data_IF_678552014018
#
_entry.id   IF_678552014018
#
_cell.length_a   1.000
_cell.length_b   1.000
_cell.length_c   1.000
_cell.angle_alpha   90.00
_cell.angle_beta   90.00
_cell.angle_gamma   90.00
#
_symmetry.space_group_name_H-M   'P 1'
#
loop_
_entity.id
_entity.type
_entity.pdbx_description
1 polymer ?
#
# COMPACT_ATOMS: atom_id res chain seq x y z
N UNK A 1 -49.19 32.04 -59.07
CA UNK A 1 -49.69 30.72 -58.17
C UNK A 1 -49.14 31.01 -56.49
N UNK A 2 -49.99 30.16 -56.22
CA UNK A 2 -49.62 30.26 -54.73
C UNK A 2 -48.96 28.90 -53.57
N UNK A 3 -48.41 28.94 -52.64
CA UNK A 3 -47.94 27.85 -51.96
C UNK A 3 -49.69 27.66 -51.33
N UNK A 4 -50.06 26.09 -51.33
CA UNK A 4 -50.82 25.46 -50.25
C UNK A 4 -50.81 24.80 -49.42
N UNK A 5 -49.21 23.99 -49.39
CA UNK A 5 -48.98 23.44 -48.07
C UNK A 5 -47.49 22.49 -48.25
N UNK A 6 -46.76 22.60 -47.59
CA UNK A 6 -45.60 21.64 -47.51
C UNK A 6 -44.07 22.43 -47.81
N UNK A 7 -43.86 23.64 -47.68
CA UNK A 7 -43.03 25.10 -48.29
C UNK A 7 -41.63 24.68 -46.82
N UNK A 8 -42.47 24.30 -45.48
CA UNK A 8 -41.24 23.82 -44.76
C UNK A 8 -40.98 22.67 -44.37
N UNK A 9 -40.18 22.40 -43.78
CA UNK A 9 -40.15 21.22 -43.05
C UNK A 9 -38.62 21.34 -42.19
N UNK A 10 -38.38 21.33 -41.11
CA UNK A 10 -37.07 21.14 -40.22
C UNK A 10 -36.45 20.42 -40.24
N UNK A 11 -36.74 18.70 -40.04
CA UNK A 11 -36.39 17.44 -40.25
C UNK A 11 -36.17 16.60 -41.18
N UNK A 12 -34.91 15.48 -41.62
CA UNK A 12 -35.00 14.92 -42.27
C UNK A 12 -36.29 14.04 -42.59
N UNK A 13 -36.31 14.17 -43.99
CA UNK A 13 -37.12 13.47 -44.56
C UNK A 13 -37.64 13.49 -46.11
N UNK A 14 -37.41 11.95 -46.51
CA UNK A 14 -37.20 11.38 -47.89
C UNK A 14 -38.70 11.92 -48.74
N UNK A 15 -39.94 12.10 -48.04
CA UNK A 15 -40.50 12.66 -49.21
C UNK A 15 -41.62 13.43 -48.44
N UNK A 16 -41.35 14.75 -48.73
CA UNK A 16 -42.26 15.77 -48.32
C UNK A 16 -43.07 16.62 -50.02
N UNK A 17 -44.19 16.90 -49.85
CA UNK A 17 -44.76 17.59 -50.78
C UNK A 17 -44.45 19.09 -50.72
N UNK A 18 -44.41 19.24 -51.32
CA UNK A 18 -44.70 20.33 -51.86
C UNK A 18 -45.97 21.13 -52.99
N UNK A 19 -47.30 21.49 -52.47
CA UNK A 19 -48.02 21.80 -53.36
C UNK A 19 -48.42 23.42 -53.56
N UNK A 20 -48.43 23.23 -55.24
CA UNK A 20 -49.37 24.92 -55.17
C UNK A 20 -50.29 24.86 -56.31
N UNK A 21 -51.17 25.83 -56.01
CA UNK A 21 -52.09 26.09 -56.39
C UNK A 21 -51.84 27.40 -57.82
N UNK A 22 -52.67 27.58 -58.90
CA UNK A 22 -52.64 28.41 -60.23
C UNK A 22 -53.51 29.58 -59.44
N UNK A 23 -53.27 30.74 -59.57
CA UNK A 23 -53.75 32.25 -59.68
C UNK A 23 -53.78 32.78 -60.72
N UNK A 24 -54.98 33.87 -60.66
CA UNK A 24 -55.29 34.73 -61.95
C UNK A 24 -55.70 33.55 -63.59
N UNK A 25 -54.89 33.66 -64.16
CA UNK A 25 -55.65 33.26 -65.95
C UNK A 25 -55.10 31.56 -65.85
N UNK A 26 -54.59 31.18 -64.29
CA UNK A 26 -54.19 29.77 -64.36
C UNK A 26 -54.68 29.19 -63.26
N UNK A 27 -55.49 27.83 -63.14
CA UNK A 27 -56.38 27.24 -62.71
C UNK A 27 -55.73 25.41 -62.42
N UNK A 28 -56.13 24.75 -61.22
CA UNK A 28 -55.40 24.12 -60.85
C UNK A 28 -54.48 23.67 -59.91
N UNK A 29 -53.99 22.79 -59.88
CA UNK A 29 -53.02 21.98 -58.35
C UNK A 29 -51.76 21.64 -59.04
N UNK A 30 -50.58 21.49 -58.64
CA UNK A 30 -49.33 20.83 -59.02
C UNK A 30 -48.97 20.32 -57.74
N UNK A 31 -48.31 19.43 -57.37
CA UNK A 31 -47.52 18.91 -56.38
C UNK A 31 -46.03 18.71 -56.68
N UNK A 32 -44.85 19.12 -56.35
CA UNK A 32 -43.74 18.16 -56.16
C UNK A 32 -42.87 17.92 -54.86
N UNK A 33 -42.33 16.42 -55.26
CA UNK A 33 -41.64 15.94 -54.11
C UNK A 33 -40.29 16.11 -53.64
N UNK A 34 -39.97 16.78 -52.94
CA UNK A 34 -38.59 17.02 -52.00
C UNK A 34 -38.04 16.33 -50.82
N UNK A 35 -36.80 16.36 -50.33
CA UNK A 35 -36.39 15.66 -49.65
C UNK A 35 -35.72 16.53 -48.52
N UNK A 36 -35.12 16.67 -47.44
CA UNK A 36 -34.25 17.04 -46.30
C UNK A 36 -33.34 16.09 -46.13
N UNK A 37 -31.96 16.22 -46.66
CA UNK A 37 -30.64 15.23 -46.26
C UNK A 37 -30.26 15.39 -45.22
N UNK A 38 -29.48 14.45 -44.19
CA UNK A 38 -28.98 14.83 -43.09
C UNK A 38 -27.88 15.41 -43.21
N UNK A 39 -27.33 16.22 -42.46
CA UNK A 39 -26.28 17.43 -42.44
C UNK A 39 -24.59 16.64 -42.03
N UNK A 40 -24.07 16.17 -42.68
CA UNK A 40 -22.47 15.83 -42.43
C UNK A 40 -21.22 16.87 -41.75
N UNK A 41 -21.31 16.33 -40.43
CA UNK A 41 -20.71 17.36 -40.04
C UNK A 41 -19.32 16.40 -39.02
N UNK A 42 -18.12 17.07 -39.03
CA UNK A 42 -16.94 16.77 -38.19
C UNK A 42 -17.34 17.40 -36.71
N UNK A 43 -17.86 17.39 -35.66
CA UNK A 43 -17.93 18.17 -34.53
C UNK A 43 -16.63 18.47 -33.75
N UNK A 44 -16.79 18.90 -32.99
CA UNK A 44 -15.30 19.21 -31.54
C UNK A 44 -16.30 18.07 -30.50
N UNK A 45 -15.33 17.43 -29.78
CA UNK A 45 -15.90 17.15 -28.56
C UNK A 45 -15.44 17.73 -26.94
N UNK A 46 -16.58 18.03 -26.78
CA UNK A 46 -16.49 18.43 -25.35
C UNK A 46 -16.29 17.61 -24.18
N UNK A 47 -15.29 17.16 -23.50
CA UNK A 47 -15.22 16.14 -22.21
C UNK A 47 -14.99 16.87 -21.29
N UNK A 48 -15.09 17.21 -19.78
CA UNK A 48 -14.68 17.52 -18.67
C UNK A 48 -13.67 16.47 -17.87
N UNK A 49 -12.89 16.59 -17.57
CA UNK A 49 -12.17 15.81 -16.28
C UNK A 49 -12.89 15.09 -15.45
N UNK A 50 -12.45 14.01 -14.80
CA UNK A 50 -13.11 13.68 -13.55
C UNK A 50 -12.16 13.18 -12.46
N UNK A 51 -12.65 13.11 -11.39
CA UNK A 51 -11.71 12.44 -10.41
C UNK A 51 -12.26 10.82 -10.05
N UNK A 52 -11.47 10.05 -9.98
CA UNK A 52 -11.68 8.20 -9.45
C UNK A 52 -12.72 8.66 -8.41
N UNK A 53 -13.98 7.66 -8.41
CA UNK A 53 -14.49 7.24 -7.37
C UNK A 53 -15.23 5.41 -7.10
N UNK A 54 -14.07 5.22 -7.65
CA UNK A 54 -14.98 3.72 -7.69
C UNK A 54 -15.74 3.84 -8.76
N UNK A 55 -16.32 3.97 -9.18
CA UNK A 55 -17.62 3.72 -10.02
C UNK A 55 -17.34 4.33 -11.72
N UNK A 56 -18.00 3.33 -12.76
CA UNK A 56 -18.26 3.69 -13.90
C UNK A 56 -18.49 5.50 -13.98
N UNK A 57 -17.36 6.10 -14.55
CA UNK A 57 -17.60 7.51 -14.74
C UNK A 57 -18.06 8.20 -16.74
N UNK A 58 -19.06 8.68 -16.35
CA UNK A 58 -20.04 9.17 -17.63
C UNK A 58 -20.12 10.55 -17.44
N UNK A 59 -18.88 11.65 -17.92
CA UNK A 59 -18.70 12.80 -18.01
C UNK A 59 -19.82 13.84 -19.12
N UNK A 60 -20.64 14.85 -18.85
CA UNK A 60 -21.19 15.45 -19.68
C UNK A 60 -20.54 15.51 -21.16
N UNK A 61 -20.89 15.19 -22.19
CA UNK A 61 -20.34 15.24 -23.40
C UNK A 61 -20.99 16.28 -24.05
N UNK A 62 -20.39 17.30 -24.90
CA UNK A 62 -21.13 18.18 -25.95
C UNK A 62 -20.18 18.65 -26.96
N UNK A 63 -20.97 18.34 -28.03
CA UNK A 63 -21.14 18.46 -29.26
C UNK A 63 -21.02 19.60 -30.12
N UNK A 64 -20.40 20.11 -30.52
CA UNK A 64 -20.38 21.22 -31.45
C UNK A 64 -20.18 21.71 -33.00
N UNK A 65 -21.44 21.75 -33.67
CA UNK A 65 -20.16 22.47 -35.34
C UNK A 65 -19.75 23.44 -35.19
N UNK A 66 -18.83 24.21 -35.29
CA UNK A 66 -18.35 25.31 -35.34
C UNK A 66 -19.08 26.15 -33.79
N UNK A 67 -19.83 26.97 -33.32
CA UNK A 67 -20.45 27.58 -32.77
C UNK A 67 -21.60 26.79 -32.33
N UNK A 68 -21.90 25.66 -33.12
CA UNK A 68 -23.34 25.76 -32.57
C UNK A 68 -23.55 24.07 -32.09
N UNK A 69 -24.26 24.19 -30.77
CA UNK A 69 -24.33 22.89 -30.00
C UNK A 69 -24.93 21.96 -30.91
N UNK A 70 -24.74 20.33 -31.21
CA UNK A 70 -25.52 19.60 -31.78
C UNK A 70 -26.38 18.68 -30.23
N UNK A 71 -27.81 18.69 -30.65
CA UNK A 71 -28.67 17.85 -29.74
C UNK A 71 -28.43 16.88 -29.45
N UNK A 72 -28.55 16.64 -27.89
CA UNK A 72 -28.15 15.61 -27.63
C UNK A 72 -28.97 14.02 -28.21
N UNK A 73 -30.52 14.15 -28.37
CA UNK A 73 -31.26 13.02 -29.35
C UNK A 73 -30.31 12.87 -30.48
N UNK A 74 -29.40 13.70 -31.17
CA UNK A 74 -28.80 13.22 -32.43
C UNK A 74 -27.87 12.38 -32.55
N UNK A 75 -27.01 12.30 -31.23
CA UNK A 75 -25.81 10.87 -31.25
C UNK A 75 -25.82 10.44 -29.81
N UNK A 76 -25.08 9.09 -30.13
CA UNK A 76 -25.09 7.84 -28.50
C UNK A 76 -23.66 8.33 -28.07
N UNK A 77 -23.87 8.43 -26.64
CA UNK A 77 -22.05 8.31 -26.07
C UNK A 77 -21.50 6.96 -25.75
N UNK A 78 -21.02 6.17 -25.99
CA UNK A 78 -20.58 5.33 -25.29
C UNK A 78 -19.07 5.56 -24.88
N UNK A 79 -18.69 4.73 -23.36
CA UNK A 79 -17.50 5.09 -22.55
C UNK A 79 -16.69 3.73 -22.18
N UNK A 80 -15.67 4.25 -22.19
CA UNK A 80 -14.38 3.07 -21.69
C UNK A 80 -13.57 3.29 -21.03
N UNK A 81 -12.60 2.60 -20.33
CA UNK A 81 -12.13 2.78 -19.64
C UNK A 81 -11.93 3.93 -18.37
N UNK A 82 -13.59 4.32 -18.12
CA UNK A 82 -14.18 5.11 -17.59
C UNK A 82 -14.08 4.93 -16.05
N UNK A 83 -13.39 3.80 -15.13
CA UNK A 83 -13.78 3.32 -14.25
C UNK A 83 -11.96 3.74 -13.52
N UNK A 84 -10.95 3.46 -13.49
CA UNK A 84 -10.04 3.65 -12.83
C UNK A 84 -8.94 4.96 -13.20
N UNK A 85 -8.55 5.62 -12.16
CA UNK A 85 -7.39 6.47 -13.02
C UNK A 85 -6.94 6.68 -13.83
N UNK A 86 -6.51 7.73 -14.79
CA UNK A 86 -6.12 7.47 -16.12
C UNK A 86 -6.67 8.10 -17.36
N UNK A 87 -7.06 7.64 -18.42
CA UNK A 87 -7.15 8.29 -19.43
C UNK A 87 -8.61 7.29 -19.67
N UNK A 88 -9.74 8.53 -19.59
CA UNK A 88 -11.01 7.53 -20.17
C UNK A 88 -11.19 7.74 -21.79
N UNK A 89 -12.16 7.13 -22.16
CA UNK A 89 -12.53 7.38 -23.64
C UNK A 89 -13.95 7.50 -23.82
N UNK A 90 -14.49 8.54 -24.61
CA UNK A 90 -15.83 8.64 -25.05
C UNK A 90 -15.91 8.18 -26.51
N UNK A 91 -16.66 7.82 -27.34
CA UNK A 91 -17.05 7.18 -28.56
C UNK A 91 -18.45 7.45 -28.92
N UNK A 92 -18.41 8.33 -29.89
CA UNK A 92 -19.68 9.06 -30.60
C UNK A 92 -20.59 8.56 -31.95
N UNK A 93 -21.67 8.30 -32.09
CA UNK A 93 -21.97 8.00 -32.72
C UNK A 93 -23.23 8.59 -33.87
N UNK A 94 -23.78 8.60 -34.34
CA UNK A 94 -24.92 9.56 -34.99
C UNK A 94 -25.80 8.54 -34.52
N UNK A 95 -27.16 9.18 -34.27
CA UNK A 95 -28.55 8.38 -34.24
C UNK A 95 -28.98 8.14 -35.59
N UNK A 96 -29.35 6.93 -36.26
CA UNK A 96 -29.87 6.43 -36.92
C UNK A 96 -31.01 7.17 -37.42
N UNK A 97 -31.35 8.25 -38.99
CA UNK A 97 -32.24 9.12 -38.94
C UNK A 97 -32.56 9.85 -38.60
N UNK A 98 -31.56 10.52 -38.19
CA UNK A 98 -31.27 11.72 -37.73
C UNK A 98 -31.20 12.98 -38.40
N UNK A 99 -31.29 13.79 -37.76
CA UNK A 99 -30.87 15.28 -38.97
C UNK A 99 -29.18 15.59 -39.16
N UNK A 100 -27.94 14.92 -38.06
CA UNK A 100 -26.89 14.93 -38.41
C UNK A 100 -26.66 13.56 -39.11
N UNK A 101 -25.23 13.63 -39.87
CA UNK A 101 -24.01 12.30 -40.23
C UNK A 101 -23.29 12.56 -39.24
N UNK A 102 -22.77 12.26 -38.29
CA UNK A 102 -21.38 12.20 -37.51
C UNK A 102 -20.61 10.67 -37.93
N UNK A 103 -19.51 11.06 -38.21
CA UNK A 103 -18.40 10.13 -38.31
C UNK A 103 -18.29 9.29 -36.92
N UNK A 104 -18.09 8.43 -36.92
CA UNK A 104 -17.46 7.78 -35.52
C UNK A 104 -16.60 8.24 -35.41
N UNK A 105 -16.54 8.95 -33.73
CA UNK A 105 -15.21 9.79 -33.29
C UNK A 105 -15.44 9.89 -32.13
N UNK A 106 -13.47 9.61 -31.17
CA UNK A 106 -13.59 9.11 -29.63
C UNK A 106 -12.65 10.60 -29.55
N UNK A 107 -12.71 10.48 -28.16
CA UNK A 107 -12.22 11.87 -27.21
C UNK A 107 -11.74 11.33 -26.01
N UNK A 108 -10.64 11.24 -25.98
CA UNK A 108 -9.74 11.06 -24.60
C UNK A 108 -10.03 12.10 -23.71
N UNK A 109 -10.45 11.10 -21.90
CA UNK A 109 -11.11 12.55 -20.96
C UNK A 109 -9.87 11.57 -19.42
N UNK A 110 -9.78 12.87 -18.83
CA UNK A 110 -8.70 12.80 -17.61
C UNK A 110 -9.57 12.49 -16.42
N UNK A 111 -9.24 10.92 -15.87
CA UNK A 111 -9.70 10.98 -14.87
C UNK A 111 -8.93 10.72 -13.92
N UNK A 112 -8.48 11.64 -12.76
CA UNK A 112 -7.37 12.16 -12.34
C UNK A 112 -7.45 11.28 -10.78
N UNK A 113 -6.76 11.28 -9.96
CA UNK A 113 -6.41 10.30 -8.84
C UNK A 113 -7.32 10.98 -8.10
N UNK A 114 -8.07 10.21 -6.36
CA UNK A 114 -8.67 10.29 -5.34
C UNK A 114 -7.17 10.87 -4.78
N UNK A 115 -7.82 12.06 -3.86
CA UNK A 115 -6.63 12.15 -2.56
C UNK A 115 -6.40 10.71 -1.79
N UNK A 116 -5.20 10.94 -1.14
CA UNK A 116 -5.04 9.97 -0.21
C UNK A 116 -5.84 9.92 1.31
N UNK A 117 -6.05 8.94 1.64
CA UNK A 117 -6.97 8.30 2.42
C UNK A 117 -5.98 8.92 3.95
N UNK A 118 -6.75 9.56 4.79
CA UNK A 118 -6.21 10.44 5.95
C UNK A 118 -5.98 9.60 7.13
N UNK A 119 -6.68 8.32 7.32
CA UNK A 119 -7.09 8.08 8.83
C UNK A 119 -5.38 6.50 8.31
N UNK A 120 -4.77 6.96 7.74
CA UNK A 120 -3.75 5.82 7.57
C UNK A 120 -3.02 5.79 9.31
N UNK A 121 -2.62 4.70 9.90
CA UNK A 121 -1.94 4.30 10.40
C UNK A 121 -0.67 4.00 10.82
N UNK A 122 0.09 4.49 11.98
CA UNK A 122 1.75 3.91 12.27
C UNK A 122 2.10 2.83 12.67
N UNK A 123 3.24 1.78 11.83
CA UNK A 123 3.06 0.50 12.51
C UNK A 123 4.22 0.78 13.46
N UNK A 124 4.43 -0.33 13.86
CA UNK A 124 6.02 -0.26 15.58
C UNK A 124 6.57 -1.60 14.86
N UNK A 125 7.72 -1.46 15.15
CA UNK A 125 8.79 -2.70 14.77
C UNK A 125 9.75 -2.32 16.02
N UNK A 126 9.59 -3.32 16.88
CA UNK A 126 10.56 -3.08 18.15
C UNK A 126 12.22 -4.10 18.04
N UNK A 127 13.26 -3.69 17.85
CA UNK A 127 14.43 -4.34 17.90
C UNK A 127 14.95 -4.50 19.39
N UNK A 128 16.02 -5.33 19.50
CA UNK A 128 16.99 -5.88 20.73
C UNK A 128 17.80 -5.35 20.85
N UNK A 129 18.52 -4.36 21.45
CA UNK A 129 19.89 -3.11 21.77
C UNK A 129 20.89 -4.89 21.90
N UNK A 130 22.38 -4.25 21.35
CA UNK A 130 23.08 -5.43 21.53
C UNK A 130 23.09 -6.50 21.04
N UNK A 131 21.98 -6.76 19.64
CA UNK A 131 21.58 -7.65 18.85
C UNK A 131 21.64 -7.77 17.42
N UNK A 132 23.04 -8.18 16.54
CA UNK A 132 22.77 -7.77 15.14
C UNK A 132 21.64 -8.99 14.71
N UNK A 133 20.28 -8.63 14.49
CA UNK A 133 19.32 -9.12 13.42
C UNK A 133 18.97 -8.08 12.27
N UNK A 134 18.02 -8.89 11.19
CA UNK A 134 17.32 -8.61 10.76
C UNK A 134 15.99 -8.54 11.42
N UNK A 135 14.79 -7.76 10.87
CA UNK A 135 13.84 -7.45 11.39
C UNK A 135 12.77 -7.24 10.22
N UNK A 136 11.47 -7.28 10.14
CA UNK A 136 10.66 -7.20 9.26
C UNK A 136 9.51 -7.14 9.47
N UNK A 137 8.80 -6.26 8.45
CA UNK A 137 7.31 -5.47 8.70
C UNK A 137 6.66 -5.45 7.50
N UNK A 138 5.24 -5.68 7.57
CA UNK A 138 4.37 -5.88 6.00
C UNK A 138 3.73 -4.27 6.05
N UNK A 139 4.12 -3.72 5.34
CA UNK A 139 3.54 -2.59 5.10
C UNK A 139 2.43 -2.11 4.57
N UNK A 140 1.77 -3.52 3.91
CA UNK A 140 0.87 -3.07 3.37
C UNK A 140 -0.29 -3.44 4.43
N UNK A 141 -0.24 -3.68 5.82
CA UNK A 141 -1.11 -3.67 6.73
C UNK A 141 -1.32 -2.24 7.34
N UNK A 142 -0.95 -1.35 7.16
CA UNK A 142 -0.93 0.11 7.29
C UNK A 142 -1.70 0.64 6.78
N UNK A 143 -2.46 0.32 5.08
CA UNK A 143 -3.31 0.51 4.21
C UNK A 143 -4.58 0.67 4.92
N UNK A 144 -5.45 1.67 5.11
CA UNK A 144 -6.67 1.84 5.38
C UNK A 144 -7.32 0.71 4.27
N UNK A 145 -8.26 -0.27 5.08
CA UNK A 145 -9.64 -0.78 4.08
C UNK A 145 -10.58 0.18 3.55
N UNK A 146 -10.23 0.09 1.74
CA UNK A 146 -11.53 0.74 1.32
C UNK A 146 -12.68 0.12 1.21
N UNK A 147 -13.72 1.11 1.30
CA UNK A 147 -15.54 0.48 1.14
C UNK A 147 -15.22 0.34 -0.51
N UNK A 148 -15.87 -1.04 -0.83
CA UNK A 148 -16.02 -1.24 -2.45
C UNK A 148 -17.26 -0.37 -2.83
N UNK A 149 -16.88 0.57 -4.05
CA UNK A 149 -16.45 -0.42 -5.09
C UNK A 149 -14.89 0.17 -5.26
N UNK A 150 -14.63 1.36 -4.86
CA UNK A 150 -12.88 1.80 -4.83
C UNK A 150 -11.88 0.73 -3.83
N UNK A 151 -10.83 0.87 -4.80
CA UNK A 151 -10.00 -0.01 -4.81
C UNK A 151 -8.43 1.15 -4.75
N UNK A 152 -7.26 0.92 -4.64
CA UNK A 152 -5.70 1.28 -4.79
C UNK A 152 -5.38 1.32 -6.19
N UNK A 153 -5.88 0.34 -6.76
CA UNK A 153 -5.46 -0.18 -8.10
C UNK A 153 -4.29 -1.41 -8.29
N UNK A 154 -2.92 -0.50 -8.66
CA UNK A 154 -1.96 -1.48 -8.55
C UNK A 154 -1.09 -0.47 -7.64
N UNK A 155 -0.34 -1.29 -6.81
CA UNK A 155 0.23 -0.42 -5.65
C UNK A 155 1.72 -0.47 -5.54
N UNK A 156 2.57 0.45 -5.60
CA UNK A 156 3.83 0.43 -5.56
C UNK A 156 4.58 1.10 -4.55
N UNK A 157 5.45 -0.13 -3.58
CA UNK A 157 5.82 0.30 -2.63
C UNK A 157 7.35 1.12 -3.25
N UNK A 158 7.28 2.82 -3.01
CA UNK A 158 8.55 3.37 -3.68
C UNK A 158 9.69 3.78 -3.05
N UNK A 159 10.82 3.88 -3.56
CA UNK A 159 12.21 4.18 -3.62
C UNK A 159 12.90 5.71 -2.13
N UNK A 160 11.53 6.10 -2.24
CA UNK A 160 11.77 7.27 -0.99
C UNK A 160 11.46 6.61 0.66
N UNK A 161 12.39 6.12 0.84
CA UNK A 161 12.75 5.49 2.40
C UNK A 161 13.52 6.75 3.20
N UNK A 162 12.87 7.36 4.04
CA UNK A 162 13.68 8.13 4.77
C UNK A 162 13.50 7.33 6.12
N UNK A 163 15.10 7.44 6.87
CA UNK A 163 15.27 6.72 7.80
C UNK A 163 15.96 7.80 8.72
N UNK A 164 15.49 7.57 9.78
CA UNK A 164 16.02 8.76 11.24
C UNK A 164 16.02 7.56 12.42
N UNK A 165 17.19 6.77 12.19
CA UNK A 165 17.58 5.59 13.27
C UNK A 165 18.66 6.09 14.38
N UNK A 166 19.21 6.97 14.03
CA UNK A 166 19.95 7.57 15.52
C UNK A 166 21.44 6.91 14.80
N UNK A 167 21.80 6.49 16.71
CA UNK A 167 23.44 5.90 16.41
C UNK A 167 23.24 4.04 16.19
N UNK A 168 24.15 3.57 15.50
CA UNK A 168 23.78 2.28 14.86
C UNK A 168 24.46 1.78 13.65
N UNK A 169 24.19 0.69 13.11
CA UNK A 169 24.21 0.32 12.03
C UNK A 169 23.34 -0.33 11.44
N UNK A 170 22.98 0.70 10.61
CA UNK A 170 21.29 -0.12 9.75
C UNK A 170 21.05 0.13 8.44
N UNK A 171 20.37 -1.07 7.86
CA UNK A 171 20.23 -1.34 6.05
C UNK A 171 18.71 -1.50 6.51
N UNK A 172 18.10 -0.48 5.59
CA UNK A 172 16.64 -0.22 5.29
C UNK A 172 16.61 -0.92 4.04
N UNK A 173 15.96 -1.83 3.63
CA UNK A 173 14.97 -2.34 2.07
C UNK A 173 13.74 -2.49 1.96
N UNK A 174 12.79 -2.14 0.95
CA UNK A 174 11.36 -2.16 1.00
C UNK A 174 11.09 -3.16 -0.68
N UNK A 175 10.59 -3.73 -0.39
CA UNK A 175 10.29 -4.50 -1.65
C UNK A 175 9.40 -3.96 -2.37
N UNK A 176 9.38 -3.18 -3.38
CA UNK A 176 8.67 -2.33 -4.63
C UNK A 176 7.44 -2.95 -4.66
N UNK A 177 6.83 -4.25 -4.59
CA UNK A 177 5.89 -5.35 -4.95
C UNK A 177 4.82 -5.46 -3.89
N UNK A 178 5.55 -6.71 -3.22
CA UNK A 178 4.77 -6.86 -1.59
C UNK A 178 5.17 -5.85 -0.36
N UNK A 179 5.74 -4.67 -0.44
CA UNK A 179 5.42 -3.77 0.51
C UNK A 179 6.57 -4.66 1.78
N UNK A 180 7.24 -5.47 1.96
CA UNK A 180 8.13 -5.96 3.15
C UNK A 180 8.97 -4.95 2.98
N UNK A 181 8.88 -4.05 3.89
CA UNK A 181 10.27 -3.65 4.96
C UNK A 181 10.94 -4.76 6.11
N UNK A 182 12.37 -4.61 4.85
CA UNK A 182 13.47 -5.21 6.13
C UNK A 182 14.66 -4.09 6.82
N UNK A 183 14.91 -4.40 7.95
CA UNK A 183 15.68 -3.40 8.52
C UNK A 183 16.91 -4.31 9.33
N UNK A 184 18.00 -4.28 8.57
CA UNK A 184 19.22 -5.25 9.30
C UNK A 184 19.52 -3.89 10.15
N UNK A 185 19.29 -4.25 12.03
CA UNK A 185 19.87 -3.72 12.59
C UNK A 185 21.21 -4.01 14.13
N UNK A 186 21.55 -3.24 14.10
CA UNK A 186 23.13 -3.72 14.92
C UNK A 186 23.00 -2.05 16.16
N UNK A 187 22.34 -2.47 17.10
CA UNK A 187 22.69 -1.26 17.71
C UNK A 187 23.09 -1.36 18.81
N UNK A 188 24.21 -0.93 19.56
CA UNK A 188 24.33 -0.60 20.53
C UNK A 188 24.16 0.25 21.56
N UNK A 189 23.71 0.91 21.54
CA UNK A 189 22.74 1.62 22.68
C UNK A 189 22.08 0.60 23.99
N UNK A 190 21.62 1.35 24.70
CA UNK A 190 20.88 0.08 26.40
C UNK A 190 19.82 1.53 26.48
N UNK A 191 19.44 2.54 26.07
CA UNK A 191 17.84 3.26 25.82
C UNK A 191 17.26 2.09 25.55
N UNK A 192 15.77 2.14 25.90
CA UNK A 192 14.41 1.37 25.48
C UNK A 192 13.65 2.68 25.24
N UNK A 193 12.26 2.19 24.03
CA UNK A 193 11.70 3.08 24.06
C UNK A 193 11.80 3.66 22.45
N UNK A 194 10.84 4.36 21.66
CA UNK A 194 10.78 4.39 20.58
C UNK A 194 12.30 5.68 20.51
N UNK A 195 13.28 5.68 19.05
CA UNK A 195 14.38 5.86 19.15
C UNK A 195 14.49 6.60 17.55
N UNK A 196 13.52 6.44 16.90
CA UNK A 196 13.27 6.24 15.47
C UNK A 196 12.12 5.85 14.66
N UNK A 197 11.89 6.87 13.28
CA UNK A 197 11.09 6.08 12.74
C UNK A 197 11.78 5.58 11.31
N UNK A 198 11.26 4.93 10.26
CA UNK A 198 11.27 4.80 8.52
C UNK A 198 9.70 5.57 8.14
N UNK A 199 9.68 6.27 7.10
CA UNK A 199 8.93 6.41 6.22
C UNK A 199 9.09 5.95 5.09
N UNK A 200 8.03 5.25 4.42
CA UNK A 200 7.83 5.05 2.81
C UNK A 200 7.11 5.51 2.02
N UNK A 201 7.10 6.31 1.11
CA UNK A 201 6.18 7.01 0.12
C UNK A 201 5.83 5.81 -0.35
N UNK A 202 4.17 5.45 -0.98
CA UNK A 202 3.96 4.63 -1.84
C UNK A 202 3.01 5.34 -2.67
N UNK A 203 2.90 4.70 -4.40
CA UNK A 203 2.04 5.32 -5.54
C UNK A 203 1.23 4.11 -5.77
N UNK A 204 -0.35 4.73 -6.43
CA UNK A 204 -1.28 3.91 -6.53
C UNK A 204 -2.08 4.06 -7.34
N UNK A 205 -2.49 3.25 -8.20
CA UNK A 205 -3.05 3.77 -9.86
C UNK A 205 -4.27 4.75 -9.56
N UNK A 206 -4.99 4.69 -8.05
CA UNK A 206 -6.54 5.26 -8.10
C UNK A 206 -5.96 6.61 -7.28
N UNK A 207 -5.29 6.65 -6.48
CA UNK A 207 -5.32 7.45 -5.29
C UNK A 207 -3.90 8.31 -5.10
N UNK A 208 -3.89 9.56 -4.77
CA UNK A 208 -2.57 10.48 -4.55
C UNK A 208 -1.83 9.37 -3.96
N UNK A 209 -0.28 9.77 -4.12
CA UNK A 209 0.67 9.27 -3.19
C UNK A 209 0.48 9.08 -1.85
N UNK A 210 0.82 7.95 -0.70
CA UNK A 210 0.52 7.86 0.72
C UNK A 210 2.03 7.58 0.91
N UNK A 211 2.10 8.40 2.20
CA UNK A 211 2.97 8.01 3.20
C UNK A 211 3.19 6.96 4.45
N UNK A 212 3.62 6.01 4.77
CA UNK A 212 3.66 5.46 5.64
C UNK A 212 4.69 5.66 6.51
N UNK A 213 4.39 4.78 7.54
CA UNK A 213 5.32 5.46 8.76
C UNK A 213 5.51 3.53 9.68
N UNK A 214 6.95 3.38 10.03
CA UNK A 214 6.62 2.57 11.24
C UNK A 214 8.01 3.05 11.99
N UNK A 215 7.11 3.14 13.42
CA UNK A 215 8.34 3.63 14.25
C UNK A 215 8.81 2.65 14.68
N UNK A 216 10.03 2.98 15.23
CA UNK A 216 11.27 1.79 15.48
C UNK A 216 11.85 2.16 16.90
N UNK A 217 11.05 0.66 17.85
CA UNK A 217 11.43 1.02 19.25
C UNK A 217 12.69 -0.15 19.78
N UNK A 218 13.19 -0.21 20.57
CA UNK A 218 14.47 -0.79 21.59
C UNK A 218 14.05 -1.14 22.48
N UNK A 219 14.52 -2.53 22.80
CA UNK A 219 14.06 -2.95 24.05
C UNK A 219 15.75 -3.59 24.44
N UNK A 220 16.01 -3.87 25.40
CA UNK A 220 17.54 -4.55 25.73
C UNK A 220 16.99 -6.13 26.15
N UNK A 221 17.64 -6.87 25.99
CA UNK A 221 18.20 -8.27 26.07
C UNK A 221 17.31 -8.81 27.94
N UNK A 222 16.18 -9.90 27.73
CA UNK A 222 16.09 -10.25 28.49
C UNK A 222 17.09 -10.85 29.75
N UNK A 223 17.36 -10.76 31.21
CA UNK A 223 18.03 -11.22 32.08
C UNK A 223 17.42 -12.62 32.57
N UNK A 224 17.72 -13.39 32.11
CA UNK A 224 17.48 -15.03 33.11
C UNK A 224 16.86 -14.63 34.51
N UNK A 225 16.18 -15.37 34.57
CA UNK A 225 16.50 -15.47 36.88
C UNK A 225 16.54 -16.85 36.71
N UNK A 226 17.23 -16.96 38.05
CA UNK A 226 17.70 -18.69 38.41
C UNK A 226 16.31 -19.07 39.01
N UNK A 227 15.86 -20.47 38.57
CA UNK A 227 14.78 -21.03 38.91
C UNK A 227 15.17 -22.31 39.47
N UNK A 228 15.30 -22.33 41.11
CA UNK A 228 15.63 -23.20 41.93
C UNK A 228 17.16 -23.03 42.74
N UNK A 229 17.80 -24.18 42.34
CA UNK A 229 19.09 -23.60 43.41
C UNK A 229 20.40 -24.29 42.17
N UNK A 230 21.24 -23.72 42.00
CA UNK A 230 22.92 -24.03 41.53
C UNK A 230 23.36 -25.18 42.07
N UNK A 231 24.20 -25.99 41.56
CA UNK A 231 24.52 -27.05 42.55
C UNK A 231 25.50 -27.64 41.35
N UNK A 232 26.98 -27.73 42.08
CA UNK A 232 28.21 -28.31 42.13
C UNK A 232 28.50 -29.70 42.16
N UNK A 233 29.26 -30.45 41.56
CA UNK A 233 30.26 -31.63 41.67
C UNK A 233 30.94 -31.50 42.45
N UNK A 234 31.48 -32.12 43.79
CA UNK A 234 32.48 -32.12 44.51
C UNK A 234 33.85 -32.01 43.37
N UNK A 235 35.01 -31.67 44.14
CA UNK A 235 36.17 -32.18 43.29
C UNK A 235 37.18 -32.38 44.60
N UNK A 236 38.34 -33.04 44.36
CA UNK A 236 39.64 -32.95 44.93
C UNK A 236 40.68 -32.27 44.78
N UNK A 237 41.60 -31.76 45.97
CA UNK A 237 42.94 -30.85 45.95
C UNK A 237 43.37 -31.57 44.88
N UNK A 238 43.75 -30.33 43.96
CA UNK A 238 44.88 -30.38 42.86
C UNK A 238 43.78 -30.37 41.37
N UNK A 239 42.86 -30.76 41.53
CA UNK A 239 41.34 -30.51 40.32
C UNK A 239 41.07 -29.42 39.95
N UNK A 240 41.22 -28.77 38.89
CA UNK A 240 40.27 -27.87 38.35
C UNK A 240 39.15 -27.53 38.58
N UNK A 241 39.03 -26.15 38.81
CA UNK A 241 37.05 -25.97 38.87
C UNK A 241 36.27 -26.92 37.56
N UNK A 242 37.11 -26.82 36.15
CA UNK A 242 36.29 -27.57 34.86
C UNK A 242 36.20 -28.60 35.28
N UNK A 243 36.50 -29.71 36.19
CA UNK A 243 36.34 -31.04 36.73
C UNK A 243 34.90 -31.30 37.49
N UNK A 244 34.57 -30.38 38.28
CA UNK A 244 33.42 -29.78 38.60
C UNK A 244 32.30 -29.74 37.96
N UNK A 245 31.19 -30.46 37.62
CA UNK A 245 30.10 -30.60 36.90
C UNK A 245 29.46 -28.88 37.63
N UNK A 246 28.68 -28.32 36.97
CA UNK A 246 27.92 -27.34 37.21
C UNK A 246 26.03 -27.45 36.67
N UNK A 247 25.27 -27.47 37.59
CA UNK A 247 23.64 -27.88 36.74
C UNK A 247 22.92 -26.45 37.41
N UNK A 248 21.62 -26.41 36.95
CA UNK A 248 21.04 -25.37 37.33
C UNK A 248 19.79 -25.48 35.91
N UNK A 249 18.66 -24.58 36.78
CA UNK A 249 17.79 -23.96 35.70
C UNK A 249 17.41 -22.58 35.75
N UNK A 250 17.48 -21.87 34.60
CA UNK A 250 17.26 -20.53 34.37
C UNK A 250 15.54 -20.23 33.70
N UNK A 251 14.50 -19.21 34.32
CA UNK A 251 13.49 -19.70 33.51
C UNK A 251 13.52 -17.65 32.82
N UNK A 252 12.94 -17.43 32.14
CA UNK A 252 12.21 -16.09 31.74
C UNK A 252 11.79 -15.39 32.87
N UNK A 253 12.04 -14.04 33.66
CA UNK A 253 11.11 -13.29 34.29
C UNK A 253 9.81 -12.85 34.22
N UNK A 254 9.13 -12.90 32.76
CA UNK A 254 8.41 -12.27 33.10
C UNK A 254 7.10 -13.16 32.19
N UNK A 255 7.50 -14.28 31.71
CA UNK A 255 6.51 -15.77 31.61
C UNK A 255 6.68 -16.77 32.66
N UNK A 256 8.60 -17.10 32.98
CA UNK A 256 8.46 -18.14 33.96
C UNK A 256 8.89 -18.86 33.26
N UNK A 257 8.89 -18.95 32.16
CA UNK A 257 9.32 -20.31 31.32
C UNK A 257 10.91 -20.55 30.94
N UNK A 258 10.95 -21.91 30.87
CA UNK A 258 12.82 -22.50 31.23
C UNK A 258 13.44 -21.61 29.65
N UNK A 259 14.27 -20.98 30.35
CA UNK A 259 15.40 -20.67 29.42
C UNK A 259 16.40 -20.94 29.30
N UNK A 260 16.57 -21.97 28.26
CA UNK A 260 17.53 -22.92 27.47
C UNK A 260 19.24 -22.42 27.08
N UNK A 261 19.82 -23.26 27.62
CA UNK A 261 21.31 -22.33 28.07
C UNK A 261 22.53 -23.75 28.67
N UNK A 262 23.72 -23.23 28.75
CA UNK A 262 24.59 -23.50 29.25
C UNK A 262 25.34 -23.26 30.62
N UNK A 263 25.72 -23.95 31.69
CA UNK A 263 25.84 -23.19 32.62
C UNK A 263 28.41 -23.68 32.86
N UNK A 264 28.75 -22.67 32.87
CA UNK A 264 30.16 -22.95 32.63
C UNK A 264 30.81 -22.13 33.69
N UNK A 265 32.18 -22.93 34.50
CA UNK A 265 32.70 -21.95 35.39
C UNK A 265 33.47 -20.87 34.49
N UNK A 266 33.11 -19.46 35.18
CA UNK A 266 33.76 -18.52 34.65
C UNK A 266 35.38 -18.38 34.32
N UNK A 267 35.76 -18.96 35.69
CA UNK A 267 37.37 -19.42 35.23
C UNK A 267 37.67 -20.84 35.92
N UNK A 268 37.19 -21.82 35.02
CA UNK A 268 37.31 -23.18 34.89
C UNK A 268 38.20 -23.99 35.17
N UNK A 269 39.59 -23.24 35.00
CA UNK A 269 41.46 -23.21 35.01
C UNK A 269 41.56 -23.37 36.90
N UNK A 270 40.97 -22.52 37.63
CA UNK A 270 41.80 -22.26 38.88
C UNK A 270 41.17 -23.55 39.70
N UNK A 271 42.59 -24.28 40.48
CA UNK A 271 42.47 -25.07 41.55
C UNK A 271 42.57 -24.51 42.49
N UNK A 272 41.85 -24.45 43.07
CA UNK A 272 41.25 -24.24 44.81
C UNK A 272 42.20 -25.23 45.51
N UNK A 273 42.34 -24.79 46.47
CA UNK A 273 42.48 -25.35 47.80
C UNK A 273 41.71 -25.79 48.70
N UNK A 274 41.87 -26.98 49.45
CA UNK A 274 41.03 -27.91 50.01
C UNK A 274 39.96 -26.90 50.86
N UNK A 275 38.89 -27.33 50.56
CA UNK A 275 37.90 -26.24 51.19
C UNK A 275 36.26 -26.87 51.37
N UNK A 276 35.43 -27.21 52.23
CA UNK A 276 34.39 -27.41 51.95
C UNK A 276 33.27 -26.68 51.37
N UNK A 277 33.70 -24.83 51.28
CA UNK A 277 32.68 -23.92 50.77
C UNK A 277 33.26 -23.23 49.80
N UNK A 278 34.33 -23.56 49.22
CA UNK A 278 35.18 -22.54 48.21
C UNK A 278 33.70 -21.83 46.58
N UNK A 279 33.85 -20.76 47.12
CA UNK A 279 33.15 -19.83 46.14
C UNK A 279 33.56 -19.68 45.07
N UNK A 280 32.74 -19.78 43.91
CA UNK A 280 33.28 -19.75 42.46
C UNK A 280 32.11 -19.12 41.51
N UNK A 281 32.63 -18.65 40.78
CA UNK A 281 32.00 -17.69 39.72
C UNK A 281 31.25 -19.04 38.65
N UNK A 282 30.20 -18.68 38.21
CA UNK A 282 29.85 -19.04 37.49
C UNK A 282 28.87 -18.66 36.33
N UNK A 283 29.07 -18.71 34.90
CA UNK A 283 28.42 -17.99 33.66
C UNK A 283 27.12 -18.73 33.42
N UNK A 284 25.98 -18.35 32.74
CA UNK A 284 24.90 -18.93 32.18
C UNK A 284 24.99 -18.19 30.76
N UNK A 285 25.12 -18.71 29.91
CA UNK A 285 25.15 -18.66 28.67
C UNK A 285 23.45 -18.86 27.77
N UNK A 286 22.71 -18.30 27.62
CA UNK A 286 21.63 -18.64 27.12
C UNK A 286 21.48 -19.51 25.65
N UNK A 287 21.05 -20.43 24.89
CA UNK A 287 20.60 -20.66 23.74
C UNK A 287 20.36 -19.24 22.99
N UNK A 288 19.35 -18.40 22.96
CA UNK A 288 18.88 -17.59 22.85
C UNK A 288 19.03 -15.93 22.69
N UNK A 289 19.78 -15.66 22.05
CA UNK A 289 20.14 -14.06 21.54
C UNK A 289 19.40 -13.46 22.59
N UNK A 290 18.28 -13.48 22.35
CA UNK A 290 17.45 -12.80 23.38
C UNK A 290 17.68 -11.91 24.88
N UNK A 291 18.08 -12.93 25.44
CA UNK A 291 18.27 -13.21 26.48
C UNK A 291 20.10 -12.85 26.93
N UNK A 292 20.31 -12.11 27.63
CA UNK A 292 21.55 -11.55 28.10
C UNK A 292 22.40 -12.88 29.21
N UNK A 293 23.59 -13.42 28.73
CA UNK A 293 24.21 -14.11 30.01
C UNK A 293 23.75 -13.44 31.50
N UNK A 294 24.18 -14.38 32.18
CA UNK A 294 24.26 -14.38 33.63
C UNK A 294 25.60 -14.77 34.32
N UNK A 295 25.85 -14.02 35.54
CA UNK A 295 27.00 -14.20 36.09
C UNK A 295 26.63 -14.43 37.47
N UNK A 296 27.04 -15.40 38.23
CA UNK A 296 26.82 -15.79 39.67
C UNK A 296 27.45 -16.31 40.49
N UNK A 297 27.59 -16.70 41.62
CA UNK A 297 28.71 -17.56 42.41
C UNK A 297 27.96 -19.00 43.27
N UNK A 298 28.64 -20.14 43.18
CA UNK A 298 28.12 -21.20 43.51
C UNK A 298 29.02 -22.09 44.60
N UNK A 299 28.69 -22.55 45.81
CA UNK A 299 29.46 -23.14 46.37
C UNK A 299 30.18 -24.64 46.07
N UNK A 300 31.33 -24.65 45.73
CA UNK A 300 32.23 -26.04 45.11
C UNK A 300 32.85 -26.61 46.38
N UNK A 301 32.36 -27.73 47.04
CA UNK A 301 33.06 -29.03 47.85
C UNK A 301 34.65 -29.14 47.83
N UNK A 302 36.10 -28.53 47.99
CA UNK A 302 37.40 -29.36 47.51
C UNK A 302 37.47 -30.29 48.64
N UNK A 303 37.64 -31.57 48.50
CA UNK A 303 38.22 -32.27 49.10
C UNK A 303 39.70 -32.38 49.37
N UNK A 304 40.24 -32.50 50.58
CA UNK A 304 41.76 -33.23 50.78
C UNK A 304 42.63 -34.41 49.66
#
# INVERSE_FOLDING_TARGET
YRIVSGNTATNVNDSLTLTIEGTGNYTGKAAVKWKITPREVTPAIEVASCTYTGDALEPTVTLKDGNEVIPTDEYTVEYSNNTNAGTGRVTIKDVAGGNYVIKEKTQDFTITKAAAPTNIQSGTLTITNGLHKTYSFDLSTLLPKLTAPCDYGTITYDKKVDTNLGVGSFITLVDGKTGELTLDANRSGTDEGQFGAITVTISTSNYQDITLTVNIFAKNKLTPVMDGKITASKITYGQALSDSSITGKMKDPNTGDEVNGTFTWTDGAVKPDANDRYEAEWTFTPDSEEYATVTDTATVEVAP
#
